data_IF_557211472399
#
_entry.id   IF_557211472399
#
_cell.length_a   1.000
_cell.length_b   1.000
_cell.length_c   1.000
_cell.angle_alpha   90.00
_cell.angle_beta   90.00
_cell.angle_gamma   90.00
#
_symmetry.space_group_name_H-M   'P 1'
#
loop_
_entity.id
_entity.type
_entity.pdbx_description
1 polymer ?
#
# COMPACT_ATOMS: atom_id res chain seq x y z
N UNK A 1 24.40 -17.65 6.89
CA UNK A 1 23.67 -16.10 6.97
C UNK A 1 22.49 -16.31 7.85
N UNK A 2 22.10 -15.56 8.44
CA UNK A 2 21.20 -14.71 9.11
C UNK A 2 19.72 -14.23 8.19
N UNK A 3 18.63 -14.86 8.01
CA UNK A 3 17.71 -14.29 7.21
C UNK A 3 17.36 -12.87 7.00
N UNK A 4 18.04 -11.96 7.05
CA UNK A 4 17.92 -10.61 7.45
C UNK A 4 18.61 -9.93 6.11
N UNK A 5 17.11 -9.41 5.82
CA UNK A 5 17.56 -8.04 4.87
C UNK A 5 18.57 -7.10 4.73
N UNK A 6 19.91 -7.28 4.10
CA UNK A 6 20.46 -5.94 3.65
C UNK A 6 20.32 -4.65 3.66
N UNK A 7 20.76 -4.37 4.35
CA UNK A 7 20.53 -2.55 3.91
C UNK A 7 20.13 -1.81 2.29
N UNK A 8 20.90 -2.15 1.65
CA UNK A 8 20.87 -2.14 0.09
C UNK A 8 19.63 -2.63 -0.28
N UNK A 9 19.38 -4.04 -0.17
CA UNK A 9 18.16 -4.72 -0.41
C UNK A 9 16.88 -4.24 0.17
N UNK A 10 17.15 -3.45 0.95
CA UNK A 10 15.50 -2.89 1.87
C UNK A 10 15.37 -1.66 1.43
N UNK A 11 16.44 -1.22 1.05
CA UNK A 11 16.48 0.50 -0.14
C UNK A 11 15.87 0.45 -1.73
N UNK A 12 16.31 -0.73 -2.01
CA UNK A 12 15.96 -1.10 -3.54
C UNK A 12 14.62 -1.39 -3.40
N UNK A 13 14.02 -2.52 -2.36
CA UNK A 13 12.62 -2.50 -2.26
C UNK A 13 11.81 -1.21 -2.18
N UNK A 14 12.26 -0.61 -1.03
CA UNK A 14 11.43 0.92 -0.71
C UNK A 14 11.16 1.51 -2.12
N UNK A 15 12.03 1.53 -2.93
CA UNK A 15 12.35 2.08 -4.17
C UNK A 15 11.53 1.26 -4.88
N UNK A 16 11.26 0.20 -5.16
CA UNK A 16 9.85 -0.53 -6.06
C UNK A 16 8.54 -0.35 -5.34
N UNK A 17 8.45 -0.46 -3.94
CA UNK A 17 7.25 -0.01 -3.24
C UNK A 17 6.57 1.37 -3.58
N UNK A 18 7.48 2.62 -3.11
CA UNK A 18 7.14 3.99 -3.77
C UNK A 18 6.80 3.81 -4.72
N UNK A 19 7.63 3.08 -5.70
CA UNK A 19 7.40 3.48 -7.04
C UNK A 19 5.80 2.81 -7.64
N UNK A 20 5.43 2.87 -6.39
CA UNK A 20 3.34 3.28 -6.50
C UNK A 20 2.80 4.24 -7.07
N UNK A 21 3.36 5.21 -7.83
CA UNK A 21 3.25 6.37 -8.87
C UNK A 21 2.41 5.56 -9.42
N UNK A 22 2.09 4.42 -9.96
CA UNK A 22 1.12 3.51 -11.14
C UNK A 22 -0.30 3.89 -10.79
N UNK A 23 -0.25 3.15 -9.20
CA UNK A 23 -1.60 3.15 -8.83
C UNK A 23 -1.94 4.57 -8.50
N UNK A 24 -1.07 5.39 -7.82
CA UNK A 24 -1.74 6.94 -7.29
C UNK A 24 -2.19 7.69 -8.86
N UNK A 25 -1.13 7.42 -9.39
CA UNK A 25 -1.79 8.31 -11.09
C UNK A 25 -2.84 7.67 -11.67
N UNK A 26 -3.54 6.75 -11.35
CA UNK A 26 -4.72 6.47 -11.47
C UNK A 26 -5.78 6.29 -10.44
N UNK A 27 -5.04 7.25 -9.37
CA UNK A 27 -6.46 7.49 -8.27
C UNK A 27 -6.43 6.09 -7.95
N UNK A 28 -6.18 5.49 -7.67
CA UNK A 28 -6.17 4.04 -7.05
C UNK A 28 -5.18 4.28 -5.19
N UNK A 29 -5.80 3.96 -4.35
CA UNK A 29 -5.04 3.69 -3.28
C UNK A 29 -5.78 2.23 -2.89
N UNK A 30 -4.52 1.84 -2.47
CA UNK A 30 -4.43 -0.01 -1.60
C UNK A 30 -4.97 0.31 -0.67
N UNK A 31 -4.81 0.90 0.62
CA UNK A 31 -5.45 0.88 2.00
C UNK A 31 -5.19 -0.10 2.81
N UNK A 32 -4.29 -0.94 2.14
CA UNK A 32 -3.89 -2.55 2.97
C UNK A 32 -1.93 -2.65 2.52
N UNK A 33 -1.63 -1.52 2.46
CA UNK A 33 -0.49 -1.59 2.46
C UNK A 33 0.69 -2.51 3.86
N UNK A 34 1.30 -3.65 3.78
CA UNK A 34 1.49 -4.32 4.83
C UNK A 34 2.85 -5.72 4.06
N UNK A 35 3.64 -5.61 5.32
CA UNK A 35 4.47 -6.96 4.46
C UNK A 35 4.05 -7.71 4.18
N UNK A 36 2.76 -8.77 4.02
CA UNK A 36 2.16 -9.90 3.90
C UNK A 36 1.84 -9.72 2.83
N UNK A 37 1.70 -8.44 1.95
CA UNK A 37 1.05 -7.84 0.38
C UNK A 37 2.14 -7.43 -0.56
N UNK A 38 2.86 -7.89 0.02
CA UNK A 38 4.62 -7.12 -0.69
C UNK A 38 5.32 -8.42 -1.13
N UNK A 39 5.36 -8.77 -2.40
CA UNK A 39 5.94 -10.12 -2.65
C UNK A 39 7.09 -9.81 -3.57
N UNK A 40 8.30 -10.57 -3.34
CA UNK A 40 9.87 -10.20 -3.80
C UNK A 40 9.49 -12.00 -5.13
N UNK A 41 9.91 -11.22 -6.47
CA UNK A 41 10.16 -12.10 -7.46
C UNK A 41 11.21 -12.46 -7.16
N UNK A 42 12.04 -13.83 -8.18
CA UNK A 42 13.04 -14.43 -8.50
C UNK A 42 14.26 -13.67 -9.11
N UNK A 43 13.26 -12.38 -9.40
CA UNK A 43 14.30 -11.39 -10.23
C UNK A 43 14.88 -10.33 -9.29
N UNK A 44 14.54 -10.08 -7.60
CA UNK A 44 14.53 -9.57 -6.96
C UNK A 44 13.60 -8.50 -6.86
N UNK A 45 12.55 -8.22 -7.72
CA UNK A 45 11.88 -7.06 -7.67
C UNK A 45 10.87 -6.80 -6.62
N UNK A 46 10.26 -6.47 -6.05
CA UNK A 46 9.56 -5.85 -5.61
C UNK A 46 7.68 -5.59 -5.93
N UNK A 47 6.81 -6.17 -5.46
CA UNK A 47 5.37 -5.94 -5.99
C UNK A 47 4.67 -5.50 -4.54
N UNK A 48 3.55 -4.66 -4.95
CA UNK A 48 2.38 -4.84 -4.39
C UNK A 48 1.87 -5.80 -5.12
N UNK A 49 0.56 -5.97 -3.86
CA UNK A 49 -0.40 -7.45 -4.35
C UNK A 49 -1.63 -7.17 -3.23
N UNK A 50 -2.32 -7.83 -3.44
CA UNK A 50 -3.73 -8.03 -2.86
C UNK A 50 -4.60 -6.31 -2.34
N UNK A 51 -4.96 -6.35 -3.55
CA UNK A 51 -5.83 -5.22 -3.56
C UNK A 51 -6.97 -5.43 -3.37
N UNK A 52 -7.49 -6.01 -2.91
CA UNK A 52 -9.12 -6.43 -1.93
C UNK A 52 -9.68 -5.55 -1.36
N UNK A 53 -9.03 -4.51 -0.70
CA UNK A 53 -8.93 -3.17 0.18
C UNK A 53 -8.94 -1.74 -0.92
N UNK A 54 -8.45 -2.06 -1.77
CA UNK A 54 -8.58 -0.99 -2.95
C UNK A 54 -9.73 -0.51 -3.67
N UNK A 55 -9.30 0.72 -3.35
CA UNK A 55 -10.31 1.65 -3.65
C UNK A 55 -9.87 2.88 -5.26
N UNK A 56 -11.09 3.27 -6.14
CA UNK A 56 -10.49 4.04 -7.24
C UNK A 56 -11.38 5.22 -6.99
N UNK A 57 -10.77 6.72 -6.51
CA UNK A 57 -11.11 7.81 -6.42
C UNK A 57 -11.42 8.27 -7.49
N UNK A 58 -12.66 9.14 -7.45
CA UNK A 58 -13.62 9.87 -8.49
C UNK A 58 -12.63 11.10 -8.69
N UNK A 59 -13.11 11.69 -9.54
CA UNK A 59 -12.49 13.22 -9.60
C UNK A 59 -13.35 14.21 -9.40
N UNK A 60 -14.79 13.63 -8.94
CA UNK A 60 -15.66 14.65 -8.34
C UNK A 60 -14.99 15.25 -6.53
N UNK A 61 -15.06 16.13 -5.99
CA UNK A 61 -14.94 16.89 -4.62
C UNK A 61 -16.45 16.46 -3.62
N UNK A 62 -17.68 15.30 -4.32
CA UNK A 62 -18.34 15.29 -4.07
C UNK A 62 -18.84 13.78 -2.97
N UNK A 63 -17.72 12.96 -3.06
CA UNK A 63 -17.58 11.63 -2.03
C UNK A 63 -16.64 11.71 -1.27
N UNK A 64 -17.37 12.35 -0.16
CA UNK A 64 -16.55 12.81 1.09
C UNK A 64 -16.46 11.31 1.73
N UNK A 65 -15.01 10.62 1.98
CA UNK A 65 -14.62 10.06 2.42
C UNK A 65 -15.04 8.37 3.31
N UNK A 66 -15.94 7.64 2.14
CA UNK A 66 -16.39 6.59 2.72
C UNK A 66 -14.97 5.18 2.98
N UNK A 67 -13.77 6.30 3.30
CA UNK A 67 -12.86 5.77 3.33
C UNK A 67 -12.36 4.66 4.98
N UNK A 68 -13.60 5.79 6.09
CA UNK A 68 -13.61 5.42 7.33
C UNK A 68 -14.06 3.47 7.65
N UNK A 69 -15.24 2.89 6.68
CA UNK A 69 -15.31 2.01 7.28
C UNK A 69 -14.97 0.63 6.27
N UNK A 70 -14.08 0.34 5.03
CA UNK A 70 -13.93 0.15 4.09
C UNK A 70 -12.36 -0.79 4.58
N UNK A 71 -12.48 -1.75 5.14
CA UNK A 71 -11.10 -2.60 5.16
C UNK A 71 -9.66 -2.35 5.73
N UNK A 72 -8.81 -3.12 4.99
CA UNK A 72 -7.09 -2.72 5.55
C UNK A 72 -7.07 -3.54 7.38
N UNK A 73 -5.54 -3.33 6.85
CA UNK A 73 -5.26 -4.33 8.40
C UNK A 73 -5.21 -3.03 9.60
N UNK A 74 -5.90 -3.28 10.63
CA UNK A 74 -5.98 -1.93 11.64
C UNK A 74 -4.33 -1.74 12.10
N UNK A 75 -3.98 -2.30 12.06
CA UNK A 75 -2.21 -2.31 12.90
C UNK A 75 -1.25 -1.49 11.78
N UNK A 76 -1.93 -1.11 10.47
CA UNK A 76 -1.04 -0.80 9.46
C UNK A 76 -1.70 0.36 8.97
N UNK A 77 -2.78 0.97 9.76
CA UNK A 77 -3.67 1.89 9.16
C UNK A 77 -3.12 3.17 9.70
N UNK A 78 -3.41 4.14 8.82
CA UNK A 78 -3.16 5.36 8.79
C UNK A 78 -4.42 6.25 9.95
N UNK A 79 -3.60 7.04 10.87
CA UNK A 79 -4.00 7.61 12.63
C UNK A 79 -5.24 8.56 11.85
N UNK A 80 -5.29 9.54 11.19
CA UNK A 80 -6.72 10.06 10.29
C UNK A 80 -7.62 9.15 10.07
N UNK A 81 -7.19 7.61 9.57
CA UNK A 81 -8.56 6.18 9.06
C UNK A 81 -9.24 5.74 10.46
N UNK A 82 -8.45 6.14 11.46
CA UNK A 82 -8.68 6.02 12.95
C UNK A 82 -9.68 6.42 14.07
N UNK A 83 -9.07 7.99 13.63
CA UNK A 83 -10.28 8.47 14.04
C UNK A 83 -11.55 8.81 12.93
N UNK A 84 -12.90 8.33 13.34
CA UNK A 84 -14.50 8.17 12.68
C UNK A 84 -13.95 9.55 13.67
N UNK A 85 -14.55 10.43 12.46
CA UNK A 85 -15.48 11.47 12.88
C UNK A 85 -17.11 11.21 12.65
#
# INVERSE_FOLDING_TARGET
DLGFLSTAQAVIYSFDIVADYVLHSQLIVHLDLKPANIFITECNVCKIGDFGCSQKLEDSESSGLHLCHQGGTYTHRAPELLKGE
#
